data_IF_371720240352
#
_entry.id   IF_371720240352
#
_cell.length_a   1.000
_cell.length_b   1.000
_cell.length_c   1.000
_cell.angle_alpha   90.00
_cell.angle_beta   90.00
_cell.angle_gamma   90.00
#
_symmetry.space_group_name_H-M   'P 1'
#
loop_
_entity.id
_entity.type
_entity.pdbx_description
1 polymer ?
#
# COMPACT_ATOMS: atom_id res chain seq x y z
N UNK A 1 1.79 15.61 -5.01
CA UNK A 1 2.68 14.08 -6.01
C UNK A 1 3.60 14.08 -4.67
N UNK A 2 3.90 12.73 -4.79
CA UNK A 2 5.12 11.91 -4.61
C UNK A 2 6.74 13.03 -5.00
N UNK A 3 7.53 13.62 -4.44
CA UNK A 3 8.45 14.21 -4.82
C UNK A 3 10.03 13.38 -4.20
N UNK A 4 9.71 13.02 -3.07
CA UNK A 4 11.25 13.36 -2.13
C UNK A 4 11.10 11.58 -1.41
N UNK A 5 12.44 10.98 -1.21
CA UNK A 5 12.24 9.78 -0.53
C UNK A 5 13.13 10.10 0.95
N UNK A 6 12.38 9.89 1.70
CA UNK A 6 13.09 10.35 3.57
C UNK A 6 14.25 9.12 3.46
N UNK A 7 15.62 9.37 4.17
CA UNK A 7 17.12 8.73 4.10
C UNK A 7 17.13 7.92 5.18
N UNK A 8 17.54 7.14 5.74
CA UNK A 8 17.73 6.56 7.21
C UNK A 8 18.77 7.47 8.01
N UNK A 9 19.23 8.62 7.59
CA UNK A 9 20.15 9.81 8.64
C UNK A 9 19.10 11.17 8.72
N UNK A 10 17.91 10.74 8.35
CA UNK A 10 17.16 11.68 8.14
C UNK A 10 17.11 12.64 7.35
N UNK A 11 18.02 12.31 6.11
CA UNK A 11 18.09 13.43 5.18
C UNK A 11 16.78 12.78 4.09
N UNK A 12 16.69 13.86 2.84
CA UNK A 12 15.86 13.38 2.04
C UNK A 12 16.36 13.73 0.41
N UNK A 13 16.15 13.01 -0.58
CA UNK A 13 16.35 12.86 -1.71
C UNK A 13 15.39 13.03 -2.82
N UNK A 14 15.73 13.60 -3.93
CA UNK A 14 14.43 13.69 -5.50
C UNK A 14 14.20 12.26 -5.45
N UNK A 15 13.47 11.98 -6.10
CA UNK A 15 13.42 10.18 -6.45
C UNK A 15 14.16 10.03 -7.51
N UNK A 16 14.25 10.78 -8.74
CA UNK A 16 15.05 11.08 -9.88
C UNK A 16 16.84 10.44 -9.75
N UNK A 17 16.96 11.16 -8.52
CA UNK A 17 18.64 10.91 -7.90
C UNK A 17 18.31 10.23 -6.76
N UNK A 18 17.60 9.79 -6.41
CA UNK A 18 17.61 7.90 -5.68
C UNK A 18 17.70 6.84 -6.64
N UNK A 19 17.03 7.28 -7.89
CA UNK A 19 16.97 6.22 -8.87
C UNK A 19 18.48 6.13 -9.27
N UNK A 20 18.73 7.46 -9.89
CA UNK A 20 19.89 7.09 -10.15
C UNK A 20 21.40 6.70 -9.41
N UNK A 21 21.41 7.55 -8.14
CA UNK A 21 22.71 7.07 -7.21
C UNK A 21 22.16 7.40 -5.63
N UNK A 22 23.00 7.01 -4.94
CA UNK A 22 22.51 6.97 -3.74
C UNK A 22 22.92 7.97 -2.77
N UNK A 23 22.04 9.32 -2.43
CA UNK A 23 22.97 10.19 -1.54
C UNK A 23 24.29 9.25 -0.53
N UNK A 24 23.56 8.28 0.54
CA UNK A 24 24.51 7.50 1.09
C UNK A 24 25.70 6.46 0.69
N UNK A 25 25.84 6.65 -0.69
CA UNK A 25 26.85 5.27 -0.92
C UNK A 25 26.38 4.14 -1.06
N UNK A 26 25.17 4.10 -0.03
CA UNK A 26 25.01 2.53 -0.02
C UNK A 26 23.36 2.78 0.32
N UNK A 27 22.56 2.07 -0.49
CA UNK A 27 21.22 2.31 -0.63
C UNK A 27 20.50 1.40 0.07
N UNK A 28 19.40 2.08 0.89
CA UNK A 28 18.63 1.54 1.67
C UNK A 28 17.71 0.32 1.44
N UNK A 29 17.47 0.18 0.17
CA UNK A 29 16.05 -0.85 -0.76
C UNK A 29 16.97 -1.06 -2.38
N UNK A 30 16.94 -1.96 -2.98
CA UNK A 30 17.05 -1.99 -4.11
C UNK A 30 16.54 -1.06 -4.87
N UNK A 31 16.90 -1.20 -6.11
CA UNK A 31 16.71 0.29 -7.45
C UNK A 31 15.07 -0.46 -7.44
N UNK A 32 14.81 -1.92 -8.01
CA UNK A 32 13.53 -2.06 -8.37
C UNK A 32 12.57 -2.03 -7.46
N UNK A 33 12.77 -2.12 -5.98
CA UNK A 33 11.57 -1.51 -4.87
C UNK A 33 11.75 -0.28 -4.75
N UNK A 34 12.56 0.56 -4.87
CA UNK A 34 12.39 1.70 -4.99
C UNK A 34 11.71 2.36 -6.51
N UNK A 35 12.09 1.21 -7.51
CA UNK A 35 11.37 2.02 -8.65
C UNK A 35 9.22 1.55 -8.67
N UNK A 36 9.21 0.41 -7.46
CA UNK A 36 7.76 -0.17 -7.57
C UNK A 36 7.15 0.73 -6.38
N UNK A 37 7.69 1.41 -5.46
CA UNK A 37 7.27 2.32 -4.13
C UNK A 37 6.88 3.40 -4.62
N UNK A 38 7.45 3.97 -5.42
CA UNK A 38 7.44 5.26 -5.59
C UNK A 38 6.36 5.51 -6.94
N UNK A 39 5.99 4.22 -7.80
CA UNK A 39 4.89 4.31 -8.95
C UNK A 39 3.42 5.28 -8.04
N UNK A 40 3.12 6.09 -8.87
CA UNK A 40 1.94 6.92 -8.65
C UNK A 40 1.22 6.88 -10.14
N UNK A 41 0.07 6.95 -9.90
CA UNK A 41 -1.44 6.94 -10.68
C UNK A 41 -1.53 8.43 -11.01
N UNK A 42 -1.55 9.19 -12.28
CA UNK A 42 -1.86 10.59 -11.74
C UNK A 42 -3.07 10.71 -11.80
N UNK A 43 -3.35 11.98 -11.06
CA UNK A 43 -4.66 12.13 -10.74
C UNK A 43 -5.50 13.11 -11.96
N UNK A 44 -6.52 12.29 -12.69
CA UNK A 44 -6.98 13.29 -13.64
C UNK A 44 -8.35 14.40 -13.52
N UNK A 45 -8.38 14.25 -12.13
CA UNK A 45 -9.35 15.24 -11.53
C UNK A 45 -10.77 14.47 -10.77
N UNK A 46 -11.00 13.03 -11.05
CA UNK A 46 -12.00 12.47 -10.51
C UNK A 46 -11.12 11.62 -9.49
N UNK A 47 -11.83 11.06 -8.55
CA UNK A 47 -11.57 10.69 -7.11
C UNK A 47 -11.73 9.46 -6.97
N UNK A 48 -10.90 8.47 -6.76
CA UNK A 48 -11.34 7.55 -6.29
C UNK A 48 -12.12 6.87 -5.13
N UNK A 49 -12.66 6.05 -5.43
CA UNK A 49 -13.42 4.69 -3.87
C UNK A 49 -12.07 5.13 -2.72
N UNK A 50 -11.54 4.88 -2.70
CA UNK A 50 -9.84 4.71 -1.77
C UNK A 50 -9.58 5.97 -1.31
N UNK A 51 -10.20 7.27 -2.11
CA UNK A 51 -9.09 8.41 -1.77
C UNK A 51 -10.86 9.06 -1.06
N UNK A 52 -12.10 8.86 -1.57
CA UNK A 52 -13.44 8.74 -0.89
C UNK A 52 -13.05 7.98 0.81
N UNK A 53 -12.62 7.42 0.79
CA UNK A 53 -12.31 6.77 2.17
C UNK A 53 -11.38 7.51 3.37
N UNK A 54 -10.55 7.65 2.66
CA UNK A 54 -9.54 8.47 3.17
C UNK A 54 -9.97 9.70 3.58
N UNK A 55 -9.51 10.51 4.75
CA UNK A 55 -9.18 11.53 5.04
C UNK A 55 -9.76 12.85 3.78
N UNK A 56 -10.81 13.86 3.99
CA UNK A 56 -10.38 15.02 3.37
C UNK A 56 -9.25 15.63 2.82
N UNK A 57 -8.48 15.83 4.49
CA UNK A 57 -7.59 16.91 4.53
C UNK A 57 -6.56 16.25 3.66
N UNK A 58 -6.04 15.04 4.22
CA UNK A 58 -5.08 14.13 3.75
C UNK A 58 -5.05 13.91 2.19
N UNK A 59 -6.45 14.08 1.63
CA UNK A 59 -6.16 13.39 -0.16
C UNK A 59 -5.68 14.99 -0.35
N UNK A 60 -6.94 15.75 -0.11
CA UNK A 60 -6.13 17.41 -0.70
C UNK A 60 -5.03 18.04 -0.40
N UNK A 61 -4.03 16.72 1.14
CA UNK A 61 -2.65 17.75 1.04
C UNK A 61 -1.97 17.05 -0.30
N UNK A 62 -2.10 15.49 -0.40
CA UNK A 62 -1.76 14.24 -1.32
C UNK A 62 -1.88 15.39 -2.61
N UNK A 63 -2.52 15.71 -3.06
CA UNK A 63 -2.91 16.05 -4.21
C UNK A 63 -2.00 16.98 -4.56
N UNK A 64 -2.56 18.06 -3.76
CA UNK A 64 -2.14 19.54 -3.69
C UNK A 64 -0.64 20.01 -3.27
N UNK A 65 0.35 19.29 -2.38
CA UNK A 65 1.13 19.59 -1.97
C UNK A 65 2.62 18.23 -2.55
N UNK A 66 3.91 18.35 -2.91
CA UNK A 66 4.63 17.64 -2.98
C UNK A 66 5.32 17.39 -1.53
N UNK A 67 5.37 16.02 -1.26
CA UNK A 67 5.36 14.95 -0.06
C UNK A 67 6.35 14.34 -0.28
N UNK A 68 6.74 13.93 0.97
CA UNK A 68 8.13 12.54 0.79
C UNK A 68 7.66 11.22 1.31
N UNK A 69 7.88 10.29 1.33
CA UNK A 69 7.57 8.89 1.83
C UNK A 69 9.28 8.63 2.49
N UNK A 70 9.32 7.30 3.20
CA UNK A 70 10.18 6.47 3.72
C UNK A 70 10.04 5.15 3.01
N UNK A 71 10.90 4.79 1.88
CA UNK A 71 10.75 4.01 0.80
C UNK A 71 10.07 2.21 1.64
N UNK A 72 11.01 2.46 2.63
CA UNK A 72 10.50 1.07 3.85
C UNK A 72 9.27 0.93 3.99
N UNK A 73 8.54 1.99 4.36
CA UNK A 73 6.92 2.04 5.14
C UNK A 73 6.01 1.72 3.92
N UNK A 74 6.76 1.02 2.97
CA UNK A 74 5.73 0.98 1.14
C UNK A 74 6.12 -0.95 1.33
N UNK A 75 6.65 -1.38 2.35
CA UNK A 75 6.86 -2.93 2.16
C UNK A 75 5.40 -3.83 2.35
N UNK A 76 4.39 -2.96 2.74
CA UNK A 76 2.95 -3.66 3.43
C UNK A 76 2.63 -3.11 1.67
N UNK A 77 2.38 -2.00 1.36
CA UNK A 77 1.58 -1.60 0.04
C UNK A 77 1.98 -2.72 -1.16
N UNK A 78 3.46 -2.90 -1.34
CA UNK A 78 4.16 -3.74 -2.36
C UNK A 78 3.71 -5.31 -2.02
N UNK A 79 3.59 -5.94 -0.68
CA UNK A 79 3.26 -6.75 -0.96
C UNK A 79 1.62 -7.19 -1.38
N UNK A 80 0.91 -5.87 -0.89
CA UNK A 80 -0.59 -5.89 -1.33
C UNK A 80 -0.66 -5.92 -2.97
N UNK A 81 0.23 -5.01 -3.45
CA UNK A 81 -0.01 -5.02 -5.17
C UNK A 81 0.30 -6.32 -5.60
N UNK A 82 1.37 -7.39 -5.26
CA UNK A 82 1.83 -8.58 -5.53
C UNK A 82 0.54 -9.33 -5.39
N UNK A 83 -0.03 -9.10 -4.07
CA UNK A 83 -1.12 -10.33 -4.10
C UNK A 83 -2.46 -10.26 -4.97
N UNK A 84 -2.63 -9.07 -5.08
CA UNK A 84 -4.08 -8.48 -6.26
C UNK A 84 -3.18 -9.02 -7.13
N UNK A 85 -1.96 -9.44 -8.04
CA UNK A 85 -1.61 -9.40 -9.30
C UNK A 85 -1.45 -10.80 -9.60
N UNK A 86 -1.35 -11.72 -8.72
CA UNK A 86 -1.26 -12.65 -8.80
C UNK A 86 -2.87 -13.34 -9.18
N UNK A 87 -3.76 -12.99 -8.07
CA UNK A 87 -4.86 -12.96 -7.64
C UNK A 87 -5.85 -12.81 -9.08
N UNK A 88 -5.19 -11.57 -9.57
CA UNK A 88 -6.07 -10.93 -10.61
C UNK A 88 -5.44 -12.07 -12.37
N UNK A 89 -4.44 -12.45 -12.68
CA UNK A 89 -3.97 -13.23 -13.09
C UNK A 89 -4.79 -14.97 -13.38
N UNK A 90 -5.00 -14.97 -12.39
CA UNK A 90 -5.69 -16.59 -11.84
C UNK A 90 -7.45 -16.18 -12.53
N UNK A 91 -7.92 -14.88 -11.70
CA UNK A 91 -8.72 -14.83 -12.24
C UNK A 91 -9.44 -14.48 -13.83
N UNK A 92 -8.29 -13.74 -14.43
CA UNK A 92 -8.17 -13.71 -16.04
C UNK A 92 -8.05 -15.00 -16.81
N UNK A 93 -7.43 -15.80 -16.06
CA UNK A 93 -7.48 -17.39 -16.76
C UNK A 93 -8.54 -18.11 -16.49
N UNK A 94 -9.14 -17.89 -15.74
CA UNK A 94 -10.45 -18.41 -15.56
C UNK A 94 -11.82 -17.83 -16.08
N UNK A 95 -11.57 -16.72 -16.65
CA UNK A 95 -12.39 -15.90 -17.57
C UNK A 95 -13.33 -15.02 -16.47
N UNK A 96 -13.10 -14.87 -15.54
CA UNK A 96 -13.72 -13.93 -14.84
C UNK A 96 -13.49 -12.14 -14.79
N UNK A 97 -14.06 -11.44 -13.96
CA UNK A 97 -14.35 -10.18 -14.25
C UNK A 97 -13.31 -9.69 -13.17
N UNK A 98 -11.91 -9.15 -13.37
CA UNK A 98 -11.11 -8.90 -12.17
C UNK A 98 -10.28 -7.80 -12.76
N UNK A 99 -9.92 -6.64 -11.66
CA UNK A 99 -9.10 -5.72 -12.16
C UNK A 99 -9.70 -4.78 -13.30
N UNK A 100 -10.74 -4.69 -13.77
CA UNK A 100 -11.30 -4.20 -14.10
C UNK A 100 -12.94 -2.58 -13.97
N UNK A 101 -12.68 -1.50 -14.25
CA UNK A 101 -13.97 -0.66 -14.34
C UNK A 101 -14.83 -1.25 -14.24
N UNK A 102 -16.04 -0.61 -13.55
CA UNK A 102 -17.32 -0.41 -13.53
C UNK A 102 -17.97 0.33 -14.71
N UNK A 103 -17.48 1.16 -15.28
CA UNK A 103 -18.18 2.04 -16.03
C UNK A 103 -16.33 2.92 -17.13
N UNK A 104 -16.68 3.02 -18.31
CA UNK A 104 -15.95 4.04 -18.73
C UNK A 104 -15.43 5.35 -18.25
N UNK A 105 -14.26 5.37 -17.98
CA UNK A 105 -13.55 6.65 -17.29
C UNK A 105 -13.56 6.31 -15.78
N UNK A 106 -14.37 5.53 -15.34
CA UNK A 106 -14.19 5.45 -13.79
C UNK A 106 -12.75 5.04 -13.62
N UNK A 107 -12.40 5.28 -12.43
CA UNK A 107 -11.23 5.28 -11.69
C UNK A 107 -11.48 3.93 -10.37
N UNK A 108 -12.35 3.87 -10.36
CA UNK A 108 -12.55 2.44 -9.19
C UNK A 108 -12.58 1.25 -9.70
N UNK A 109 -11.74 0.43 -9.54
CA UNK A 109 -11.75 -0.98 -10.26
C UNK A 109 -11.92 -1.86 -9.05
N UNK A 110 -12.27 -3.09 -8.72
CA UNK A 110 -12.66 -3.37 -8.05
C UNK A 110 -11.65 -5.31 -8.23
N UNK A 111 -11.42 -5.69 -7.23
CA UNK A 111 -10.34 -6.85 -7.51
C UNK A 111 -11.04 -8.00 -8.33
N UNK A 112 -11.83 -8.32 -7.81
CA UNK A 112 -13.18 -9.67 -8.05
C UNK A 112 -14.50 -9.50 -8.44
N UNK A 113 -14.93 -9.62 -9.56
CA UNK A 113 -16.88 -9.74 -9.50
C UNK A 113 -16.70 -11.34 -10.28
N UNK A 114 -17.51 -12.24 -9.48
CA UNK A 114 -17.76 -13.06 -9.57
C UNK A 114 -19.68 -13.91 -9.36
N UNK A 115 -19.83 -14.89 -10.48
CA UNK A 115 -21.04 -15.12 -9.94
C UNK A 115 -21.11 -16.14 -9.08
N UNK A 116 -21.55 -16.32 -8.00
CA UNK A 116 -22.62 -17.19 -7.28
C UNK A 116 -23.17 -18.36 -7.62
N UNK A 117 -23.11 -19.61 -7.14
CA UNK A 117 -23.91 -20.56 -7.37
C UNK A 117 -25.19 -20.39 -7.88
N UNK A 118 -26.12 -19.47 -7.26
CA UNK A 118 -27.25 -18.96 -7.63
C UNK A 118 -27.92 -18.02 -8.82
N UNK A 119 -26.37 -17.49 -9.46
CA UNK A 119 -26.28 -16.62 -10.47
C UNK A 119 -26.63 -15.25 -10.04
N UNK A 120 -26.60 -14.77 -8.58
CA UNK A 120 -26.10 -13.63 -8.64
C UNK A 120 -24.67 -13.28 -8.51
N UNK A 121 -24.64 -11.72 -7.97
CA UNK A 121 -22.65 -11.41 -8.32
C UNK A 121 -22.54 -10.93 -6.80
N UNK A 122 -20.86 -11.46 -6.70
CA UNK A 122 -20.07 -11.37 -5.42
C UNK A 122 -19.12 -10.47 -6.32
N UNK A 123 -19.13 -9.04 -5.14
CA UNK A 123 -18.21 -8.63 -5.09
C UNK A 123 -17.09 -8.41 -4.26
N UNK A 124 -15.72 -9.44 -4.49
CA UNK A 124 -14.98 -9.26 -3.54
C UNK A 124 -13.48 -8.55 -3.67
N UNK A 125 -13.36 -8.38 -2.35
CA UNK A 125 -12.01 -6.85 -2.26
C UNK A 125 -10.68 -7.73 -1.33
N UNK A 126 -9.93 -8.14 -2.68
CA UNK A 126 -8.88 -8.78 -1.64
C UNK A 126 -7.87 -7.88 -0.66
N UNK A 127 -7.67 -8.42 0.75
CA UNK A 127 -6.86 -7.61 1.75
C UNK A 127 -5.76 -8.54 2.36
N UNK A 128 -4.58 -7.46 2.65
CA UNK A 128 -3.58 -8.34 3.61
C UNK A 128 -3.96 -7.65 4.77
N UNK A 129 -3.29 -8.62 5.93
CA UNK A 129 -3.71 -8.21 7.08
C UNK A 129 -2.38 -8.64 7.69
N UNK A 130 -1.62 -7.36 8.60
CA UNK A 130 -0.42 -7.93 9.26
C UNK A 130 -1.12 -8.47 10.89
N UNK A 131 0.02 -9.76 11.33
CA UNK A 131 -0.47 -10.27 12.23
C UNK A 131 -1.23 -9.56 13.74
N UNK A 132 -0.74 -8.29 13.94
CA UNK A 132 -0.97 -7.56 14.90
C UNK A 132 -2.36 -7.05 14.87
N UNK A 133 -2.68 -6.80 13.29
CA UNK A 133 -3.98 -6.05 13.56
C UNK A 133 -5.07 -7.63 13.07
N UNK A 134 -4.81 -8.64 13.18
CA UNK A 134 -5.60 -9.97 13.00
C UNK A 134 -5.32 -10.42 14.60
N UNK A 135 -4.60 -10.49 14.98
CA UNK A 135 -4.75 -10.35 16.37
C UNK A 135 -5.86 -9.56 17.32
N UNK A 136 -5.21 -8.06 17.23
CA UNK A 136 -6.48 -7.09 17.52
C UNK A 136 -8.39 -7.10 17.08
N UNK A 137 -7.97 -8.29 15.94
CA UNK A 137 -9.73 -7.85 15.10
C UNK A 137 -9.88 -8.98 15.96
N UNK A 138 -9.70 -10.22 15.97
CA UNK A 138 -9.70 -11.42 17.01
C UNK A 138 -9.80 -11.70 18.48
N UNK A 139 -10.03 -9.84 19.47
CA UNK A 139 -9.87 -9.34 21.05
C UNK A 139 -8.70 -10.07 21.19
N UNK A 140 -7.50 -10.78 20.58
CA UNK A 140 -6.11 -11.02 21.17
C UNK A 140 -5.85 -9.78 21.99
N UNK A 141 -5.66 -10.08 23.28
CA UNK A 141 -4.86 -8.76 24.24
C UNK A 141 -4.12 -9.61 24.70
N UNK A 142 -2.86 -8.37 24.83
CA UNK A 142 -1.89 -9.00 25.74
C UNK A 142 -1.45 -8.81 27.39
N UNK A 143 -2.26 -9.95 28.02
CA UNK A 143 -2.42 -10.06 29.47
C UNK A 143 -0.89 -10.60 30.22
N UNK A 144 -0.45 -9.46 31.06
CA UNK A 144 0.52 -9.53 32.09
C UNK A 144 1.80 -9.11 31.31
N UNK A 145 1.79 -7.64 31.31
CA UNK A 145 3.54 -7.33 30.90
C UNK A 145 4.03 -7.30 32.38
N UNK A 146 4.92 -8.69 32.44
CA UNK A 146 6.09 -8.36 33.58
C UNK A 146 6.88 -7.64 33.13
N UNK A 147 7.47 -6.47 33.83
CA UNK A 147 8.73 -5.91 34.08
C UNK A 147 9.45 -6.37 33.19
N UNK A 148 10.20 -6.37 32.27
CA UNK A 148 11.71 -6.74 32.13
C UNK A 148 12.28 -7.21 33.52
N UNK A 149 13.01 -8.33 33.59
CA UNK A 149 13.43 -7.84 35.32
C UNK A 149 14.61 -7.32 35.60
N UNK A 150 15.51 -6.95 34.50
CA UNK A 150 16.60 -5.96 34.43
C UNK A 150 15.86 -4.48 34.43
N UNK A 151 14.50 -4.28 33.72
CA UNK A 151 13.71 -2.86 34.07
C UNK A 151 13.76 -2.30 32.61
N UNK A 152 14.19 -2.89 31.79
CA UNK A 152 14.77 -2.62 30.36
C UNK A 152 13.18 -1.93 29.87
N UNK A 153 12.71 -0.77 28.99
CA UNK A 153 12.05 -0.56 28.37
C UNK A 153 11.82 -0.59 27.18
N UNK A 154 12.81 -1.35 26.31
CA UNK A 154 13.31 -1.45 25.11
C UNK A 154 14.68 -2.47 25.00
N UNK A 155 14.58 -3.59 24.98
CA UNK A 155 15.63 -4.20 24.12
C UNK A 155 15.80 -3.85 22.66
N UNK A 156 17.31 -3.04 22.68
CA UNK A 156 17.75 -3.03 20.94
C UNK A 156 18.15 -4.38 20.24
#
# INVERSE_FOLDING_TARGET
MLAWLNCPDGGTTPIPNCLSECRMEQRCLTTPTIKAVTQQREWNGIPSTTQCLNGTMYEFLRITKPYGIAPESMAFALLGTQHHSALENAAKELGLLAEIALTDGDRDIFDLLEPDEEYNYVLTDYKTWGSFKVAKALGVVSIGKKPDPDGGVYKR
#
